data_IF_821683354770
#
_entry.id   IF_821683354770
#
_cell.length_a   1.000
_cell.length_b   1.000
_cell.length_c   1.000
_cell.angle_alpha   90.00
_cell.angle_beta   90.00
_cell.angle_gamma   90.00
#
_symmetry.space_group_name_H-M   'P 1'
#
loop_
_entity.id
_entity.type
_entity.pdbx_description
1 polymer ?
#
# COMPACT_ATOMS: atom_id res chain seq x y z
N UNK A 1 -91.28 -9.62 10.34
CA UNK A 1 -89.85 -9.74 8.95
C UNK A 1 -89.21 -8.82 9.05
N UNK A 2 -87.98 -8.40 9.63
CA UNK A 2 -86.72 -7.53 9.14
C UNK A 2 -86.03 -7.81 8.16
N UNK A 3 -85.81 -6.72 7.17
CA UNK A 3 -85.00 -7.13 5.98
C UNK A 3 -83.50 -6.81 6.74
N UNK A 4 -82.51 -7.69 5.91
CA UNK A 4 -80.98 -7.90 6.29
C UNK A 4 -80.46 -7.11 5.07
N UNK A 5 -79.91 -5.95 6.12
CA UNK A 5 -79.11 -4.99 5.14
C UNK A 5 -77.80 -5.62 5.69
N UNK A 6 -76.87 -5.80 3.78
CA UNK A 6 -75.57 -6.36 4.13
C UNK A 6 -74.99 -4.53 3.70
N UNK A 7 -74.16 -4.41 4.48
CA UNK A 7 -72.88 -3.22 3.92
C UNK A 7 -71.81 -4.01 3.14
N UNK A 8 -71.56 -3.51 2.08
CA UNK A 8 -70.86 -3.92 1.39
C UNK A 8 -69.59 -3.28 1.70
N UNK A 9 -68.17 -4.25 2.12
CA UNK A 9 -67.14 -3.57 2.58
C UNK A 9 -65.71 -3.58 1.46
N UNK A 10 -66.16 -2.29 1.07
CA UNK A 10 -65.14 -1.43 0.06
C UNK A 10 -63.29 -1.42 0.44
N UNK A 11 -62.80 -2.42 0.22
CA UNK A 11 -61.39 -2.69 0.38
C UNK A 11 -60.46 -2.09 -0.57
N UNK A 12 -60.20 -1.14 -0.42
CA UNK A 12 -59.07 -0.13 -0.32
C UNK A 12 -58.01 -0.39 -0.51
N UNK A 13 -57.57 -1.21 -1.17
CA UNK A 13 -55.49 -1.68 -1.56
C UNK A 13 -55.17 -0.31 -1.85
N UNK A 14 -54.72 0.56 -0.49
CA UNK A 14 -53.37 1.83 -0.36
C UNK A 14 -52.28 0.89 -0.79
N UNK A 15 -51.60 0.90 -2.09
CA UNK A 15 -50.39 1.06 -3.00
C UNK A 15 -49.22 1.83 -1.94
N UNK A 16 -48.73 0.78 -1.05
CA UNK A 16 -47.43 1.37 -0.75
C UNK A 16 -46.38 1.78 -1.09
N UNK A 17 -46.07 2.67 -2.07
CA UNK A 17 -45.00 2.98 -2.48
C UNK A 17 -43.33 3.11 -1.64
N UNK A 18 -43.03 2.12 -1.44
CA UNK A 18 -41.54 1.92 -1.07
C UNK A 18 -40.93 2.92 -1.82
N UNK A 19 -40.06 3.85 -1.11
CA UNK A 19 -39.16 4.99 -1.73
C UNK A 19 -37.84 3.72 -1.77
N UNK A 20 -37.10 3.67 -3.23
CA UNK A 20 -36.06 2.51 -3.26
C UNK A 20 -34.51 3.66 -2.47
N UNK A 21 -34.15 2.95 -1.57
CA UNK A 21 -33.48 3.30 -0.78
C UNK A 21 -31.67 4.04 -1.96
N UNK A 22 -31.15 4.62 -2.33
CA UNK A 22 -30.00 4.78 -2.96
C UNK A 22 -29.16 3.44 -2.32
N UNK A 23 -28.45 2.29 -2.55
CA UNK A 23 -27.92 2.07 -2.28
C UNK A 23 -26.74 2.53 -2.39
N UNK A 24 -25.87 3.18 -1.70
CA UNK A 24 -24.67 3.57 -1.41
C UNK A 24 -23.91 2.35 -1.09
N UNK A 25 -23.59 2.28 -2.78
CA UNK A 25 -22.33 1.29 -2.62
C UNK A 25 -21.17 1.89 -1.82
N UNK A 26 -20.99 2.12 -0.94
CA UNK A 26 -20.04 2.01 -0.34
C UNK A 26 -18.82 1.48 -0.95
N UNK A 27 -18.28 2.11 -1.74
CA UNK A 27 -16.49 2.13 -2.20
C UNK A 27 -15.58 2.10 -0.92
N UNK A 28 -15.56 1.50 -0.41
CA UNK A 28 -14.25 0.85 0.04
C UNK A 28 -12.88 1.64 -0.54
N UNK A 29 -12.73 2.79 -0.42
CA UNK A 29 -11.77 2.90 -1.05
C UNK A 29 -10.45 2.39 0.19
N UNK A 30 -10.46 1.36 -0.65
CA UNK A 30 -9.02 0.50 -0.28
C UNK A 30 -8.36 1.55 -0.13
N UNK A 31 -7.16 1.89 0.51
CA UNK A 31 -6.32 2.89 1.15
C UNK A 31 -5.51 2.37 0.00
N UNK A 32 -5.41 2.98 -1.19
CA UNK A 32 -4.72 3.19 -2.15
C UNK A 32 -2.99 3.39 -1.88
N UNK A 33 -2.46 2.44 -1.65
CA UNK A 33 -1.12 2.35 -1.31
C UNK A 33 -0.09 3.79 -1.64
N UNK A 34 0.32 4.68 -0.93
CA UNK A 34 0.66 5.49 -1.47
C UNK A 34 1.72 6.54 -0.50
N UNK A 35 2.95 5.74 -1.13
CA UNK A 35 4.35 5.75 -0.66
C UNK A 35 4.34 7.40 -0.36
N UNK A 36 4.51 8.18 -0.96
CA UNK A 36 4.75 9.62 -1.01
C UNK A 36 6.50 10.23 -1.10
N UNK A 37 7.03 9.49 -1.64
CA UNK A 37 8.22 9.69 -1.79
C UNK A 37 8.84 11.12 -2.18
N UNK A 38 8.12 11.44 -2.82
CA UNK A 38 8.52 12.97 -3.66
C UNK A 38 9.06 12.74 -5.28
N UNK A 39 9.40 11.41 -5.49
CA UNK A 39 9.47 10.97 -6.64
C UNK A 39 8.48 10.02 -7.64
N UNK A 40 7.79 10.20 -8.31
CA UNK A 40 6.67 9.70 -8.62
C UNK A 40 6.94 8.50 -9.73
N UNK A 41 8.40 8.35 -10.21
CA UNK A 41 8.56 7.09 -10.64
C UNK A 41 9.31 5.57 -9.56
N UNK A 42 9.57 6.52 -8.52
CA UNK A 42 9.82 5.43 -7.63
C UNK A 42 8.64 5.03 -6.72
N UNK A 43 7.23 6.18 -6.54
CA UNK A 43 6.21 5.80 -6.33
C UNK A 43 5.19 4.39 -7.18
N UNK A 44 5.64 4.06 -8.57
CA UNK A 44 5.26 3.45 -9.26
C UNK A 44 6.12 2.12 -9.19
N UNK A 45 7.32 2.31 -9.12
CA UNK A 45 7.62 1.46 -8.93
C UNK A 45 7.50 0.35 -7.55
N UNK A 46 7.35 1.41 -6.27
CA UNK A 46 7.01 0.69 -4.91
C UNK A 46 5.72 0.11 -5.14
N UNK A 47 4.94 0.58 -5.75
CA UNK A 47 3.19 0.19 -5.69
C UNK A 47 3.68 -1.53 -6.56
N UNK A 48 4.36 -1.28 -8.12
CA UNK A 48 4.65 -2.46 -8.33
C UNK A 48 5.01 -3.78 -7.28
N UNK A 49 5.95 -3.32 -7.13
CA UNK A 49 6.81 -4.12 -6.10
C UNK A 49 5.92 -5.21 -5.10
N UNK A 50 5.09 -4.31 -4.53
CA UNK A 50 4.19 -5.01 -3.85
C UNK A 50 3.27 -6.09 -4.66
N UNK A 51 2.84 -5.59 -5.86
CA UNK A 51 2.27 -7.07 -6.54
C UNK A 51 3.20 -8.03 -6.95
N UNK A 52 4.33 -7.95 -6.95
CA UNK A 52 5.65 -8.49 -7.81
C UNK A 52 5.69 -9.58 -5.44
N UNK A 53 5.66 -9.03 -5.00
CA UNK A 53 5.90 -9.62 -3.89
C UNK A 53 4.76 -10.96 -3.34
N UNK A 54 3.57 -9.96 -3.39
CA UNK A 54 2.13 -10.58 -2.95
C UNK A 54 2.29 -12.18 -3.90
N UNK A 55 2.74 -12.30 -5.07
CA UNK A 55 3.16 -13.31 -6.22
C UNK A 55 3.83 -14.19 -6.15
N UNK A 56 5.09 -13.65 -5.30
CA UNK A 56 6.42 -13.86 -5.60
C UNK A 56 7.18 -13.77 -4.51
N UNK A 57 6.66 -14.17 -2.95
CA UNK A 57 7.21 -13.39 -1.31
C UNK A 57 8.60 -14.25 -1.36
N UNK A 58 8.61 -15.56 -1.56
CA UNK A 58 10.42 -15.89 -1.31
C UNK A 58 11.15 -15.22 -2.13
N UNK A 59 10.75 -15.12 -3.75
CA UNK A 59 11.75 -14.35 -4.13
C UNK A 59 12.11 -13.00 -3.66
N UNK A 60 10.91 -12.39 -3.16
CA UNK A 60 10.83 -11.14 -2.82
C UNK A 60 11.98 -10.92 -1.49
N UNK A 61 11.82 -11.73 -0.97
CA UNK A 61 12.35 -11.44 0.67
C UNK A 61 14.51 -12.03 -0.04
N UNK A 62 14.66 -12.96 -0.84
CA UNK A 62 15.81 -13.31 -0.67
C UNK A 62 16.32 -11.78 -1.53
N UNK A 63 15.49 -11.71 -2.42
CA UNK A 63 16.21 -10.25 -3.12
C UNK A 63 16.54 -9.19 -1.79
N UNK A 64 15.73 -8.90 -1.42
CA UNK A 64 16.13 -8.37 -0.11
C UNK A 64 17.15 -8.33 0.92
N UNK A 65 17.11 -9.83 0.93
CA UNK A 65 17.87 -9.97 2.06
C UNK A 65 19.44 -10.02 1.10
N UNK A 66 19.92 -10.10 0.07
CA UNK A 66 21.10 -10.10 -1.18
C UNK A 66 21.60 -8.79 -0.78
N UNK A 67 20.70 -8.13 -1.48
CA UNK A 67 20.77 -7.24 -2.29
C UNK A 67 20.95 -5.61 -1.22
N UNK A 68 20.15 -5.61 -0.59
CA UNK A 68 20.04 -4.76 0.24
C UNK A 68 20.70 -5.25 1.56
N UNK A 69 21.30 -6.02 2.14
CA UNK A 69 21.91 -6.15 3.08
C UNK A 69 21.11 -6.54 4.48
N UNK A 70 20.26 -7.36 4.48
CA UNK A 70 19.18 -7.49 5.76
C UNK A 70 19.13 -9.03 6.05
N UNK A 71 19.02 -9.80 6.63
CA UNK A 71 18.63 -10.41 7.31
C UNK A 71 17.55 -11.35 6.53
N UNK A 72 17.80 -11.71 6.07
CA UNK A 72 16.02 -12.93 5.21
C UNK A 72 15.10 -12.74 6.27
N UNK A 73 15.39 -13.39 7.80
CA UNK A 73 14.62 -13.29 8.75
C UNK A 73 13.47 -12.40 9.41
N UNK A 74 14.26 -11.11 9.10
CA UNK A 74 14.07 -9.42 9.50
C UNK A 74 12.96 -9.36 8.64
N UNK A 75 13.47 -9.26 7.14
CA UNK A 75 12.59 -8.98 6.02
C UNK A 75 11.03 -9.94 5.68
N UNK A 76 10.92 -11.26 6.31
CA UNK A 76 10.00 -11.95 6.40
C UNK A 76 9.07 -11.48 7.45
N UNK A 77 9.91 -10.95 8.69
CA UNK A 77 8.90 -10.87 9.91
C UNK A 77 8.36 -9.28 9.34
N UNK A 78 9.14 -7.94 8.89
CA UNK A 78 8.25 -6.93 8.11
C UNK A 78 7.09 -7.43 7.57
N UNK A 79 7.25 -8.40 6.35
CA UNK A 79 6.22 -8.60 5.47
C UNK A 79 4.99 -9.36 6.19
N UNK A 80 5.19 -9.82 7.26
CA UNK A 80 4.06 -10.00 8.23
C UNK A 80 3.70 -9.02 9.35
N UNK A 81 3.72 -8.09 9.27
CA UNK A 81 3.24 -6.55 9.99
C UNK A 81 2.56 -6.45 9.03
N UNK A 82 0.80 -5.63 9.51
CA UNK A 82 0.11 -5.29 8.70
C UNK A 82 0.62 -3.38 8.29
N UNK A 83 1.34 -2.80 9.24
CA UNK A 83 1.16 -1.86 8.53
C UNK A 83 2.91 -1.63 7.37
N UNK A 84 3.19 -2.92 7.45
CA UNK A 84 4.54 -2.91 6.11
C UNK A 84 3.78 -3.07 5.06
N UNK A 85 4.09 -2.44 3.54
CA UNK A 85 4.13 -2.96 2.41
C UNK A 85 5.51 -3.18 2.00
N UNK A 86 5.73 -4.94 1.17
CA UNK A 86 6.66 -4.88 0.28
C UNK A 86 7.79 -3.45 -0.14
N UNK A 87 6.53 -2.23 -0.68
CA UNK A 87 7.62 -1.31 -1.19
C UNK A 87 8.09 -0.64 -0.33
N UNK A 88 7.83 -0.49 0.92
CA UNK A 88 7.91 0.17 2.10
C UNK A 88 9.04 -0.47 2.29
N UNK A 89 9.62 -1.69 2.34
CA UNK A 89 10.80 -2.42 3.11
C UNK A 89 11.59 -2.45 1.47
N UNK A 90 11.65 -2.24 0.63
CA UNK A 90 12.37 -1.43 -0.31
C UNK A 90 12.92 -0.43 -0.52
N UNK A 91 12.17 0.22 0.25
CA UNK A 91 12.39 2.15 0.40
C UNK A 91 13.14 2.26 1.66
N UNK A 92 12.98 1.59 2.83
CA UNK A 92 13.56 1.61 4.18
C UNK A 92 14.94 1.18 3.84
N UNK A 93 15.15 -0.16 3.21
CA UNK A 93 16.68 -0.64 3.16
C UNK A 93 17.23 -0.32 2.00
N UNK A 94 16.54 0.58 0.92
CA UNK A 94 17.42 1.24 -0.24
C UNK A 94 17.99 2.34 0.24
N UNK A 95 17.21 2.95 0.86
CA UNK A 95 17.58 4.81 1.78
C UNK A 95 18.52 4.57 2.50
N UNK A 96 18.57 3.30 3.43
CA UNK A 96 19.30 3.56 4.27
C UNK A 96 20.66 2.69 3.77
N UNK A 97 20.90 2.03 2.45
CA UNK A 97 22.10 1.97 2.08
C UNK A 97 22.65 3.13 1.42
N UNK A 98 22.02 3.86 0.95
CA UNK A 98 22.60 5.46 0.22
C UNK A 98 23.23 6.39 1.13
N UNK A 99 22.61 6.22 2.47
CA UNK A 99 22.97 7.05 2.78
C UNK A 99 23.60 6.88 3.91
N UNK A 100 24.15 5.27 3.80
CA UNK A 100 25.47 4.79 4.66
C UNK A 100 24.61 4.26 6.28
N UNK A 101 23.45 3.86 6.50
CA UNK A 101 22.54 3.13 7.72
C UNK A 101 22.43 1.88 7.18
N UNK A 102 22.37 1.14 9.17
CA UNK A 102 21.43 0.46 8.61
C UNK A 102 19.87 0.52 8.15
N UNK A 103 19.16 -0.64 8.30
CA UNK A 103 18.21 -0.37 6.83
C UNK A 103 16.81 -0.27 8.29
N UNK A 104 17.22 -0.93 9.82
CA UNK A 104 16.56 -0.82 11.11
C UNK A 104 16.77 0.71 11.67
N UNK A 105 17.49 1.15 11.06
CA UNK A 105 17.51 2.84 11.72
C UNK A 105 16.43 3.56 10.86
N UNK A 106 16.48 3.19 9.18
CA UNK A 106 15.29 4.07 8.57
C UNK A 106 13.85 3.42 9.17
N UNK A 107 13.90 2.06 9.29
CA UNK A 107 12.24 1.32 9.32
C UNK A 107 12.45 1.89 10.82
N UNK A 108 12.97 2.49 12.05
CA UNK A 108 12.15 3.14 13.13
C UNK A 108 12.18 4.84 12.38
N UNK A 109 12.81 5.51 12.05
CA UNK A 109 12.23 6.79 11.29
C UNK A 109 10.79 6.79 11.04
N UNK A 110 10.44 5.72 10.05
CA UNK A 110 9.33 5.29 9.71
C UNK A 110 8.39 5.32 10.32
N UNK A 111 8.50 4.14 11.65
CA UNK A 111 7.50 3.37 12.41
C UNK A 111 7.37 4.62 13.44
N UNK A 112 8.24 5.72 13.74
CA UNK A 112 8.24 6.84 14.42
C UNK A 112 6.93 7.87 13.97
N UNK A 113 7.31 8.56 12.74
CA UNK A 113 6.28 9.11 12.33
C UNK A 113 6.34 9.23 10.39
N UNK A 114 5.36 8.97 9.60
CA UNK A 114 5.31 8.58 8.08
C UNK A 114 4.30 9.74 8.02
N UNK A 115 3.48 10.64 8.39
CA UNK A 115 2.65 11.35 7.71
C UNK A 115 2.56 12.03 6.95
N UNK A 116 4.07 12.51 6.47
CA UNK A 116 4.53 13.12 5.18
C UNK A 116 4.86 12.11 3.63
N UNK A 117 4.23 10.86 4.62
CA UNK A 117 5.45 9.74 3.72
C UNK A 117 6.85 9.65 3.74
N UNK A 118 7.68 9.02 2.83
CA UNK A 118 8.93 8.75 2.12
C UNK A 118 9.33 9.91 2.44
N UNK A 119 8.82 10.82 1.88
CA UNK A 119 9.47 12.45 1.53
C UNK A 119 10.01 12.97 2.59
N UNK A 120 9.08 13.34 3.35
CA UNK A 120 9.44 13.05 5.32
C UNK A 120 10.15 12.86 6.06
N UNK A 121 9.95 11.07 6.21
CA UNK A 121 11.21 10.77 6.50
C UNK A 121 12.35 10.84 5.47
N UNK A 122 12.56 10.75 4.33
CA UNK A 122 13.82 11.04 3.51
C UNK A 122 14.62 12.16 4.37
N UNK A 123 14.07 13.52 4.40
CA UNK A 123 14.46 14.54 4.85
C UNK A 123 15.23 14.24 6.34
N UNK A 124 14.42 13.48 7.55
CA UNK A 124 15.02 13.26 9.01
C UNK A 124 16.38 12.65 8.86
N UNK A 125 16.38 11.56 7.64
CA UNK A 125 17.29 10.96 7.99
C UNK A 125 18.81 11.75 8.25
N UNK A 126 20.34 11.49 8.60
CA UNK A 126 20.91 11.46 9.22
C UNK A 126 22.51 10.78 8.53
N UNK A 127 23.30 11.58 7.05
CA UNK A 127 22.34 12.81 6.92
C UNK A 127 21.12 12.39 6.19
N UNK A 128 20.49 13.45 5.83
CA UNK A 128 19.54 13.29 4.56
C UNK A 128 19.59 12.48 3.38
N UNK A 129 18.74 12.01 2.57
CA UNK A 129 18.35 11.65 1.66
C UNK A 129 18.44 12.97 0.43
N UNK A 130 19.40 12.62 -0.24
CA UNK A 130 18.74 14.13 -1.47
C UNK A 130 19.24 13.51 -3.06
N UNK A 131 18.94 14.17 -3.98
CA UNK A 131 18.74 13.69 -5.58
C UNK A 131 20.02 12.56 -6.14
N UNK A 132 21.09 12.70 -5.23
CA UNK A 132 21.84 11.46 -5.44
C UNK A 132 21.30 10.29 -4.79
N UNK A 133 21.27 10.53 -3.26
CA UNK A 133 20.69 8.97 -3.16
C UNK A 133 19.23 8.79 -3.71
N UNK A 134 18.30 9.63 -4.41
CA UNK A 134 17.12 9.26 -5.20
C UNK A 134 17.98 8.45 -6.41
N UNK A 135 18.78 8.77 -7.19
CA UNK A 135 19.25 8.56 -8.49
C UNK A 135 19.66 7.17 -8.06
N UNK A 136 20.26 6.80 -7.10
CA UNK A 136 21.17 5.71 -6.96
C UNK A 136 20.21 4.63 -6.62
N UNK A 137 18.90 5.06 -5.44
CA UNK A 137 18.03 3.84 -5.25
C UNK A 137 17.32 3.78 -6.48
N UNK A 138 16.85 4.47 -7.51
CA UNK A 138 16.46 4.37 -8.72
C UNK A 138 17.03 3.20 -9.89
N UNK A 139 18.55 3.34 -9.81
CA UNK A 139 19.24 2.13 -9.90
C UNK A 139 19.14 0.85 -9.43
N UNK A 140 19.21 0.86 -7.92
CA UNK A 140 18.96 0.17 -7.22
C UNK A 140 17.54 -1.16 -7.46
N UNK A 141 16.77 0.04 -7.59
CA UNK A 141 15.73 -0.43 -8.16
C UNK A 141 15.16 -1.31 -9.52
N UNK A 142 15.75 -0.63 -10.60
CA UNK A 142 16.01 -1.15 -11.72
C UNK A 142 16.64 -2.77 -11.87
N UNK A 143 18.26 -2.57 -11.02
CA UNK A 143 18.60 -3.85 -10.98
C UNK A 143 17.30 -4.97 -10.11
N UNK A 144 16.72 -4.95 -9.44
CA UNK A 144 16.13 -5.66 -8.63
C UNK A 144 15.31 -6.29 -9.74
N UNK A 145 14.13 -5.07 -10.86
CA UNK A 145 13.72 -5.68 -11.42
C UNK A 145 14.25 -6.50 -12.75
N UNK A 146 15.66 -6.39 -12.93
CA UNK A 146 15.99 -6.82 -13.90
C UNK A 146 16.30 -8.24 -13.77
N UNK A 147 17.28 -8.45 -11.94
CA UNK A 147 16.89 -10.03 -11.82
C UNK A 147 15.35 -10.71 -11.40
N UNK A 148 14.26 -10.27 -12.05
CA UNK A 148 13.66 -10.47 -11.34
C UNK A 148 12.56 -11.26 -13.13
N UNK A 149 13.39 -10.80 -13.91
CA UNK A 149 13.36 -10.84 -15.40
C UNK A 149 11.84 -10.04 -15.45
N UNK A 150 11.35 -8.81 -14.90
CA UNK A 150 9.91 -7.96 -14.48
C UNK A 150 10.81 -6.36 -15.42
N UNK A 151 9.20 -5.93 -16.35
CA UNK A 151 9.18 -4.47 -17.15
C UNK A 151 9.05 -3.58 -15.54
N UNK A 152 9.47 -2.78 -16.29
CA UNK A 152 9.57 -1.35 -14.95
C UNK A 152 8.15 -1.37 -15.35
N UNK A 153 7.06 -0.85 -14.12
CA UNK A 153 6.03 -0.16 -14.19
C UNK A 153 6.24 1.23 -14.94
N UNK A 154 5.39 1.41 -16.49
CA UNK A 154 5.16 2.20 -16.80
C UNK A 154 4.55 3.62 -16.53
#
# INVERSE_FOLDING_TARGET
MPACFRPLLLLVLALVAVPGLPTAFAQSAEDEYQPRSGDAWIDRQLTDINLYAARYPQSFADEVARYYAVPRAYVEAMMQQPAWQPGDIVMACGLAQEVGQPCRAVVREWSRDHEEGWEGVAQRLQPPAGKTQYRQLRERIKQSYLRWARPLAG
#
